data_IF_806467877240
#
_entry.id   IF_806467877240
#
_cell.length_a   1.000
_cell.length_b   1.000
_cell.length_c   1.000
_cell.angle_alpha   90.00
_cell.angle_beta   90.00
_cell.angle_gamma   90.00
#
_symmetry.space_group_name_H-M   'P 1'
#
loop_
_entity.id
_entity.type
_entity.pdbx_description
1 polymer ?
#
# COMPACT_ATOMS: atom_id res chain seq x y z
N UNK A 1 24.13 0.40 21.76
CA UNK A 1 23.26 0.25 20.75
C UNK A 1 21.88 0.18 21.89
N UNK A 2 21.17 1.35 21.32
CA UNK A 2 19.81 1.43 22.31
C UNK A 2 18.77 1.27 20.41
N UNK A 3 18.07 0.09 21.06
CA UNK A 3 17.09 -0.46 20.15
C UNK A 3 15.59 0.36 20.76
N UNK A 4 15.26 0.84 19.51
CA UNK A 4 14.01 2.11 20.05
C UNK A 4 12.68 0.99 20.45
N UNK A 5 12.32 1.25 21.71
CA UNK A 5 11.41 0.90 22.14
C UNK A 5 10.08 1.14 21.16
N UNK A 6 9.08 -0.06 20.85
CA UNK A 6 7.89 -0.35 20.01
C UNK A 6 7.17 0.89 20.47
N UNK A 7 6.96 1.42 19.44
CA UNK A 7 5.80 2.73 19.37
C UNK A 7 4.42 2.37 19.70
N UNK A 8 3.79 2.63 20.50
CA UNK A 8 2.21 2.27 20.88
C UNK A 8 1.28 2.45 19.90
N UNK A 9 1.83 3.50 19.29
CA UNK A 9 1.07 3.91 18.22
C UNK A 9 0.80 3.19 16.70
N UNK A 10 -0.33 2.56 16.47
CA UNK A 10 -0.56 2.10 15.45
C UNK A 10 0.15 2.19 14.10
N UNK A 11 0.17 1.13 13.15
CA UNK A 11 0.58 1.74 11.81
C UNK A 11 0.06 2.27 11.07
N UNK A 12 0.25 3.15 9.95
CA UNK A 12 -0.78 3.82 9.02
C UNK A 12 -0.97 3.04 7.53
N UNK A 13 -1.59 2.87 7.24
CA UNK A 13 -2.12 2.48 6.12
C UNK A 13 -1.33 3.48 4.65
N UNK A 14 -1.12 2.82 3.69
CA UNK A 14 -0.09 3.70 2.73
C UNK A 14 -0.65 3.09 1.23
N UNK A 15 -1.78 3.76 0.77
CA UNK A 15 -2.32 2.96 -0.69
C UNK A 15 -1.20 3.49 -2.11
N UNK A 16 -0.86 2.69 -2.63
CA UNK A 16 -0.11 3.30 -3.89
C UNK A 16 -1.27 3.14 -5.10
N UNK A 17 -1.76 4.51 -5.72
CA UNK A 17 -2.64 4.41 -6.65
C UNK A 17 -1.87 5.30 -7.75
N UNK A 18 -1.04 5.38 -7.49
CA UNK A 18 0.18 7.04 -8.77
C UNK A 18 0.80 5.80 -9.98
N UNK A 19 0.66 4.56 -10.31
CA UNK A 19 0.76 3.42 -11.25
C UNK A 19 0.17 4.55 -12.60
N UNK A 20 0.82 4.33 -13.67
CA UNK A 20 0.75 5.04 -15.06
C UNK A 20 -0.47 3.95 -16.04
N UNK A 21 -0.56 3.33 -15.39
CA UNK A 21 -2.08 2.22 -16.17
C UNK A 21 -1.39 1.92 -17.68
N UNK A 22 -0.03 1.55 -18.17
CA UNK A 22 -0.04 1.52 -19.22
C UNK A 22 -0.30 0.75 -20.21
N UNK A 23 -0.59 -0.44 -19.78
CA UNK A 23 -1.21 -1.71 -20.35
C UNK A 23 -2.65 -1.80 -20.53
N UNK A 24 -3.70 -0.84 -19.88
CA UNK A 24 -5.29 -0.52 -19.71
C UNK A 24 -5.36 0.20 -21.22
N UNK A 25 -4.61 1.22 -22.05
CA UNK A 25 -4.92 1.95 -22.74
C UNK A 25 -5.18 3.16 -22.41
N UNK A 26 -6.32 4.00 -22.66
CA UNK A 26 -5.92 4.99 -22.72
C UNK A 26 -7.16 5.84 -21.28
N UNK A 27 -7.60 4.49 -20.74
CA UNK A 27 -8.69 4.84 -19.71
C UNK A 27 -7.60 4.62 -18.32
N UNK A 28 -7.72 5.73 -17.83
CA UNK A 28 -7.40 5.04 -15.81
C UNK A 28 -7.74 3.80 -15.47
N UNK A 29 -7.13 3.15 -15.49
CA UNK A 29 -7.43 1.43 -14.66
C UNK A 29 -7.91 1.82 -13.37
N UNK A 30 -7.71 2.62 -12.40
CA UNK A 30 -7.96 2.39 -11.28
C UNK A 30 -9.41 2.84 -11.09
N UNK A 31 -10.05 3.81 -12.03
CA UNK A 31 -11.17 3.85 -12.04
C UNK A 31 -12.27 2.88 -12.65
N UNK A 32 -11.25 1.91 -13.65
CA UNK A 32 -12.34 0.83 -13.89
C UNK A 32 -13.60 0.39 -12.99
N UNK A 33 -15.22 0.07 -13.33
CA UNK A 33 -15.43 -0.71 -12.32
C UNK A 33 -15.08 -2.13 -12.54
N UNK A 34 -15.29 -2.47 -11.05
CA UNK A 34 -15.41 -4.29 -11.34
C UNK A 34 -16.53 -4.54 -11.38
N UNK A 35 -16.84 -6.07 -12.01
CA UNK A 35 -18.29 -6.78 -11.91
C UNK A 35 -19.34 -6.57 -10.81
N UNK A 36 -18.86 -5.51 -9.53
CA UNK A 36 -19.90 -5.07 -8.63
C UNK A 36 -20.16 -3.57 -8.76
N UNK A 37 -20.11 -3.30 -10.17
CA UNK A 37 -19.90 -1.97 -10.21
C UNK A 37 -18.77 -0.87 -9.91
N UNK A 38 -18.23 -1.04 -8.49
CA UNK A 38 -17.74 -0.59 -8.23
C UNK A 38 -16.12 -0.01 -8.39
N UNK A 39 -15.57 1.36 -8.32
CA UNK A 39 -14.49 1.47 -8.57
C UNK A 39 -13.33 0.78 -8.14
N UNK A 40 -12.43 0.16 -8.86
CA UNK A 40 -11.36 -0.61 -8.16
C UNK A 40 -10.71 -0.09 -7.04
N UNK A 41 -9.95 0.99 -7.37
CA UNK A 41 -9.74 1.85 -6.64
C UNK A 41 -9.77 2.05 -4.97
N UNK A 42 -11.19 2.12 -5.18
CA UNK A 42 -12.24 2.61 -3.97
C UNK A 42 -12.33 1.13 -3.55
N UNK A 43 -12.39 0.04 -3.75
CA UNK A 43 -12.48 -0.68 -3.32
C UNK A 43 -11.35 -1.20 -2.27
N UNK A 44 -9.94 -1.41 -3.21
CA UNK A 44 -8.74 -1.10 -2.65
C UNK A 44 -8.71 -0.39 -1.06
N UNK A 45 -9.64 0.65 -1.42
CA UNK A 45 -9.13 1.94 -0.97
C UNK A 45 -10.14 1.53 0.85
N UNK A 46 -11.16 1.08 0.80
CA UNK A 46 -12.19 0.48 1.69
C UNK A 46 -11.69 -0.92 2.55
N UNK A 47 -10.93 -1.43 1.87
CA UNK A 47 -10.39 -2.74 2.49
C UNK A 47 -9.43 -2.08 3.64
N UNK A 48 -8.39 -1.13 3.16
CA UNK A 48 -7.40 -0.75 3.65
C UNK A 48 -7.74 0.15 5.46
N UNK A 49 -8.78 1.24 4.81
CA UNK A 49 -9.21 1.88 5.73
C UNK A 49 -9.94 1.00 6.62
N UNK A 50 -10.88 -0.01 6.23
CA UNK A 50 -11.87 -1.09 7.50
C UNK A 50 -10.71 -1.30 8.09
N UNK A 51 -9.42 -1.69 8.30
CA UNK A 51 -8.29 -2.36 8.66
C UNK A 51 -7.85 -1.36 9.35
N UNK A 52 -6.93 -0.43 8.85
CA UNK A 52 -6.40 1.68 9.46
C UNK A 52 -6.91 2.31 9.57
N UNK A 53 -7.60 3.21 10.16
CA UNK A 53 -8.47 4.17 10.03
C UNK A 53 -7.84 5.15 9.27
N UNK A 54 -6.23 5.52 10.34
CA UNK A 54 -5.38 6.50 9.41
C UNK A 54 -4.74 5.75 8.62
N UNK A 55 -4.90 5.93 7.31
CA UNK A 55 -4.48 5.94 5.48
C UNK A 55 -4.01 7.31 4.85
N UNK A 56 -3.04 7.11 4.42
CA UNK A 56 -2.70 8.02 3.29
C UNK A 56 -2.90 6.97 1.88
N UNK A 57 -3.25 8.08 0.92
CA UNK A 57 -3.25 7.63 -0.54
C UNK A 57 -2.39 8.57 -1.52
N UNK A 58 -1.60 7.92 -2.06
CA UNK A 58 -0.68 8.83 -3.79
C UNK A 58 -1.44 8.01 -4.52
N UNK A 59 -2.15 9.35 -5.45
CA UNK A 59 -2.47 9.18 -6.41
C UNK A 59 -1.50 10.16 -7.55
N UNK A 60 -1.73 9.89 -9.14
CA UNK A 60 -1.53 11.01 -9.81
C UNK A 60 -2.92 12.56 -9.69
N UNK A 61 -1.86 13.41 -10.15
CA UNK A 61 -2.97 14.14 -10.36
C UNK A 61 -3.53 14.55 -11.27
N UNK A 62 -4.60 15.37 -11.57
CA UNK A 62 -5.60 15.82 -12.67
C UNK A 62 -6.63 14.15 -12.72
N UNK A 63 -6.71 13.59 -11.31
CA UNK A 63 -7.51 12.42 -11.37
C UNK A 63 -9.02 12.93 -10.16
N UNK A 64 -9.95 14.12 -10.10
CA UNK A 64 -10.04 14.63 -9.64
C UNK A 64 -11.35 13.84 -8.53
N UNK A 65 -12.18 12.81 -9.82
CA UNK A 65 -13.31 11.78 -9.16
C UNK A 65 -12.57 11.08 -8.36
N UNK A 66 -11.29 10.43 -8.92
CA UNK A 66 -10.67 9.08 -7.78
C UNK A 66 -10.23 9.97 -6.44
N UNK A 67 -9.55 11.09 -6.08
CA UNK A 67 -9.25 12.41 -5.41
C UNK A 67 -10.45 12.31 -4.29
N UNK A 68 -11.49 12.86 -4.94
CA UNK A 68 -12.88 12.85 -4.09
C UNK A 68 -13.07 11.81 -3.55
N UNK A 69 -13.47 10.76 -4.06
CA UNK A 69 -13.75 9.09 -3.69
C UNK A 69 -13.00 8.51 -2.54
N UNK A 70 -11.33 8.61 -2.42
CA UNK A 70 -10.41 8.33 -1.68
C UNK A 70 -10.81 9.36 -0.42
N UNK A 71 -10.53 10.93 -0.35
CA UNK A 71 -11.02 11.31 0.71
C UNK A 71 -12.94 11.35 0.94
N UNK A 72 -13.41 11.09 0.50
CA UNK A 72 -14.88 10.31 1.15
C UNK A 72 -15.22 9.38 1.73
N UNK A 73 -14.11 8.33 1.39
CA UNK A 73 -13.24 6.94 2.50
C UNK A 73 -12.75 7.61 3.38
N UNK A 74 -12.26 8.89 4.00
CA UNK A 74 -11.78 9.17 5.06
C UNK A 74 -9.91 9.10 4.99
N UNK A 75 -9.52 8.90 3.54
CA UNK A 75 -8.19 8.82 3.35
C UNK A 75 -7.84 10.35 3.43
N UNK A 76 -6.18 10.65 3.88
CA UNK A 76 -5.63 11.68 3.21
C UNK A 76 -5.08 11.05 1.89
N UNK A 77 -5.38 12.19 1.09
CA UNK A 77 -5.06 12.18 -0.07
C UNK A 77 -3.95 12.92 -0.33
N UNK A 78 -2.82 12.43 -0.91
CA UNK A 78 -2.05 13.58 -1.86
C UNK A 78 -1.55 13.19 -3.12
N UNK A 79 -1.47 14.26 -4.26
CA UNK A 79 -1.09 13.79 -5.62
C UNK A 79 0.54 14.35 -5.77
N UNK A 80 0.65 12.78 -6.98
CA UNK A 80 1.94 13.46 -7.20
C UNK A 80 2.24 14.53 -8.34
N UNK A 81 2.84 15.14 -8.35
CA UNK A 81 3.04 16.26 -9.63
C UNK A 81 3.79 15.74 -10.73
N UNK A 82 4.96 16.72 -11.91
CA UNK A 82 4.90 16.16 -12.71
C UNK A 82 6.75 15.43 -12.36
N UNK A 83 7.08 15.70 -11.30
CA UNK A 83 8.54 15.86 -11.04
C UNK A 83 7.76 13.97 -10.00
N UNK A 84 7.28 13.32 -10.08
CA UNK A 84 6.97 11.59 -9.44
C UNK A 84 6.65 10.91 -10.65
N UNK A 85 7.88 10.64 -11.16
CA UNK A 85 7.89 9.99 -12.65
C UNK A 85 7.75 8.62 -12.49
N UNK A 86 8.39 7.87 -11.05
CA UNK A 86 8.89 6.55 -10.84
C UNK A 86 7.88 5.83 -9.86
N UNK A 87 8.13 4.56 -9.46
CA UNK A 87 7.37 4.27 -8.36
C UNK A 87 8.03 4.80 -6.86
N UNK A 88 9.23 4.78 -7.29
CA UNK A 88 10.25 5.35 -5.81
C UNK A 88 9.41 7.02 -5.48
N UNK A 89 9.27 7.79 -6.27
CA UNK A 89 9.07 8.73 -6.27
C UNK A 89 7.59 9.08 -5.61
N UNK A 90 6.33 8.03 -5.72
CA UNK A 90 5.31 8.04 -4.91
C UNK A 90 5.35 7.32 -4.04
N UNK A 91 5.63 6.34 -3.67
CA UNK A 91 6.07 5.71 -2.36
C UNK A 91 6.84 7.07 -1.55
N UNK A 92 7.90 7.33 -1.71
CA UNK A 92 8.89 8.52 -1.34
C UNK A 92 7.70 9.68 -0.45
N UNK A 93 7.16 10.16 -1.49
CA UNK A 93 6.03 11.56 -1.18
C UNK A 93 4.76 10.87 0.25
N UNK A 94 4.01 9.69 -0.40
CA UNK A 94 3.12 9.24 0.57
C UNK A 94 3.70 8.86 2.18
N UNK A 95 5.11 8.25 2.31
CA UNK A 95 6.14 8.00 3.35
C UNK A 95 6.08 9.40 3.89
N UNK A 96 6.77 10.21 3.46
CA UNK A 96 7.01 12.14 3.69
C UNK A 96 5.78 12.15 4.24
N UNK A 97 4.55 12.18 3.46
CA UNK A 97 2.87 12.60 3.79
C UNK A 97 2.88 11.82 5.04
N UNK A 98 3.32 10.31 5.50
CA UNK A 98 2.64 9.50 6.60
C UNK A 98 3.71 10.01 7.96
N UNK A 99 4.57 9.88 7.35
CA UNK A 99 5.81 10.42 8.68
C UNK A 99 5.47 12.39 9.26
N UNK A 100 4.64 13.33 8.28
CA UNK A 100 4.38 14.24 8.76
C UNK A 100 3.20 14.10 9.89
N UNK A 101 1.95 13.69 9.18
CA UNK A 101 0.40 13.57 9.82
C UNK A 101 0.43 12.64 10.49
N UNK A 102 0.96 11.65 10.94
CA UNK A 102 1.22 10.74 12.09
C UNK A 102 2.72 10.44 12.33
N UNK A 103 3.40 11.28 13.14
CA UNK A 103 4.92 11.52 13.63
C UNK A 103 5.32 10.42 14.43
N UNK A 104 4.57 10.15 15.21
CA UNK A 104 4.63 8.82 15.83
C UNK A 104 4.20 7.12 15.76
N UNK A 105 3.73 7.02 14.35
CA UNK A 105 3.33 5.43 13.46
C UNK A 105 4.36 4.89 14.50
N UNK A 106 3.76 3.33 14.06
CA UNK A 106 4.80 2.12 14.66
C UNK A 106 5.69 1.65 13.23
N UNK A 107 4.81 1.95 12.05
CA UNK A 107 5.31 1.52 10.79
C UNK A 107 4.30 2.13 9.88
N UNK A 108 4.59 1.47 8.57
CA UNK A 108 3.55 1.28 7.50
C UNK A 108 3.08 0.17 6.83
N UNK A 109 1.73 0.06 6.51
CA UNK A 109 1.29 -1.22 5.63
C UNK A 109 0.81 -0.78 3.99
N UNK A 110 1.98 -1.33 3.33
CA UNK A 110 2.07 -0.60 1.98
C UNK A 110 0.42 -1.55 1.24
N UNK A 111 -0.35 -0.91 0.73
CA UNK A 111 -1.22 -1.68 -0.37
C UNK A 111 -1.07 -1.19 -1.40
N UNK A 112 -1.80 -2.04 -2.63
CA UNK A 112 -2.06 -1.02 -4.08
C UNK A 112 -3.46 -1.22 -4.64
N UNK A 113 -3.54 -0.44 -5.23
CA UNK A 113 -4.87 0.13 -5.50
C UNK A 113 -5.47 -0.60 -6.42
N UNK A 114 -4.36 -1.60 -7.23
CA UNK A 114 -4.96 -2.56 -8.24
C UNK A 114 -5.30 -4.37 -7.88
N UNK A 115 -5.26 -3.99 -6.49
CA UNK A 115 -5.08 -5.36 -5.53
C UNK A 115 -6.43 -5.23 -4.79
N UNK A 116 -7.55 -5.09 -5.25
CA UNK A 116 -8.56 -5.28 -4.97
C UNK A 116 -9.60 -6.18 -3.88
N UNK A 117 -9.05 -7.22 -4.19
CA UNK A 117 -9.85 -8.22 -3.74
C UNK A 117 -8.83 -8.64 -2.67
N UNK A 118 -7.77 -8.00 -1.70
CA UNK A 118 -7.24 -8.20 -0.42
C UNK A 118 -8.34 -7.90 0.62
N UNK A 119 -8.40 -8.98 1.27
CA UNK A 119 -9.31 -8.73 2.88
C UNK A 119 -8.97 -7.68 3.95
N UNK A 120 -10.11 -6.81 4.21
CA UNK A 120 -9.38 -5.82 5.68
C UNK A 120 -8.82 -7.25 6.85
N UNK A 121 -8.90 -8.24 7.14
CA UNK A 121 -8.39 -9.41 7.62
C UNK A 121 -6.77 -9.26 8.37
N UNK A 122 -6.35 -9.78 6.44
CA UNK A 122 -5.10 -10.02 5.94
C UNK A 122 -4.29 -8.52 5.86
N UNK A 123 -5.21 -7.21 5.81
CA UNK A 123 -4.53 -6.33 6.23
C UNK A 123 -3.99 -5.96 7.56
N UNK A 124 -5.15 -6.31 8.47
CA UNK A 124 -4.86 -6.19 9.86
C UNK A 124 -4.32 -7.10 10.47
N UNK A 125 -3.80 -7.99 9.99
CA UNK A 125 -3.06 -9.37 10.83
C UNK A 125 -1.30 -9.01 10.64
N UNK A 126 -1.14 -8.57 9.20
CA UNK A 126 -0.18 -7.89 8.95
C UNK A 126 0.47 -6.11 9.69
N UNK A 127 -0.73 -5.66 9.96
CA UNK A 127 -0.51 -4.77 10.62
C UNK A 127 -0.09 -4.94 12.32
N UNK A 128 -0.81 -6.24 13.11
CA UNK A 128 -0.65 -5.93 14.34
C UNK A 128 0.42 -7.30 14.68
N UNK A 129 1.30 -7.31 13.44
CA UNK A 129 2.46 -8.48 13.58
C UNK A 129 4.06 -6.91 13.41
N UNK A 130 3.61 -5.84 12.88
CA UNK A 130 4.20 -5.26 12.93
C UNK A 130 4.59 -4.32 14.17
N UNK A 131 3.95 -5.07 15.23
CA UNK A 131 4.03 -4.55 16.70
C UNK A 131 5.67 -5.07 16.89
N UNK A 132 5.89 -6.40 16.92
CA UNK A 132 7.46 -7.41 17.05
C UNK A 132 8.10 -7.54 15.83
N UNK A 133 8.27 -7.29 14.83
CA UNK A 133 8.20 -7.67 13.37
C UNK A 133 8.94 -6.46 12.70
N UNK A 134 10.31 -6.24 11.86
CA UNK A 134 10.39 -5.29 11.02
C UNK A 134 10.08 -5.12 9.95
N UNK A 135 8.99 -6.57 8.86
CA UNK A 135 8.95 -7.01 8.16
C UNK A 135 8.28 -8.24 7.47
N UNK A 136 7.11 -7.70 7.70
CA UNK A 136 5.30 -8.87 7.50
C UNK A 136 5.04 -8.92 6.33
N UNK A 137 4.57 -9.78 6.11
CA UNK A 137 4.15 -10.34 4.56
C UNK A 137 2.99 -11.30 4.41
N UNK A 138 1.88 -11.35 4.23
CA UNK A 138 1.05 -12.11 4.12
C UNK A 138 1.50 -13.34 3.18
N UNK A 139 1.04 -14.75 3.53
CA UNK A 139 1.59 -16.20 2.79
C UNK A 139 0.45 -16.63 2.60
N UNK A 140 0.51 -17.33 1.57
CA UNK A 140 -0.87 -18.53 1.40
C UNK A 140 0.23 -19.67 0.19
N UNK A 141 -0.30 -20.94 0.58
CA UNK A 141 0.69 -21.51 -0.13
C UNK A 141 1.94 -21.69 -0.05
N UNK A 142 2.67 -21.17 0.62
CA UNK A 142 4.30 -20.69 0.78
C UNK A 142 4.55 -19.48 0.05
N UNK A 143 3.72 -19.08 -0.81
CA UNK A 143 4.51 -17.60 -1.40
C UNK A 143 3.75 -16.28 -0.76
N UNK A 144 5.14 -15.71 -0.48
CA UNK A 144 4.61 -14.21 -0.19
C UNK A 144 3.96 -13.24 -0.89
N UNK A 145 2.25 -12.42 -0.71
CA UNK A 145 1.93 -11.44 -1.19
C UNK A 145 2.04 -9.95 -0.29
N UNK A 146 0.72 -9.75 -0.79
CA UNK A 146 0.32 -8.25 -0.37
C UNK A 146 -0.77 -8.21 0.28
N UNK A 147 -0.94 -7.34 1.16
CA UNK A 147 0.16 -5.74 1.44
C UNK A 147 1.39 -6.36 2.24
N UNK A 148 2.29 -5.48 2.28
CA UNK A 148 3.60 -5.78 2.72
C UNK A 148 4.01 -4.70 3.81
N UNK A 149 3.75 -5.42 5.14
CA UNK A 149 4.65 -4.33 6.87
C UNK A 149 5.47 -4.07 6.48
N UNK A 150 6.28 -2.47 6.94
CA UNK A 150 7.17 -2.28 7.31
C UNK A 150 6.80 -1.41 8.65
N UNK A 151 8.19 -1.35 9.50
CA UNK A 151 8.45 -1.36 10.75
C UNK A 151 8.68 0.34 10.28
N UNK A 152 8.74 1.45 11.72
CA UNK A 152 9.37 2.27 11.15
C UNK A 152 10.96 2.68 11.14
N UNK A 153 11.55 1.41 11.69
CA UNK A 153 12.97 1.50 11.52
C UNK A 153 13.46 0.97 9.89
N UNK A 154 12.46 0.29 9.22
CA UNK A 154 12.70 0.63 8.19
C UNK A 154 12.08 1.74 6.89
N UNK A 155 11.59 2.35 7.35
CA UNK A 155 11.27 3.76 6.51
C UNK A 155 12.43 4.67 6.26
N UNK A 156 13.21 5.05 6.77
CA UNK A 156 14.62 5.50 5.99
C UNK A 156 15.18 4.71 4.99
N UNK A 157 15.17 3.30 4.74
CA UNK A 157 15.48 2.65 3.84
C UNK A 157 14.34 2.65 2.74
N UNK A 158 13.15 2.68 2.77
CA UNK A 158 12.27 3.18 1.95
C UNK A 158 12.35 4.50 1.18
N UNK A 159 13.26 5.41 2.24
CA UNK A 159 12.80 6.72 1.58
C UNK A 159 14.05 6.57 0.69
N UNK A 160 15.04 5.77 0.70
CA UNK A 160 16.07 5.90 -0.08
C UNK A 160 15.99 5.29 -1.24
N UNK A 161 15.02 4.17 -1.90
CA UNK A 161 14.80 3.46 -2.99
C UNK A 161 14.77 4.29 -4.43
N UNK A 162 15.23 3.44 -5.27
CA UNK A 162 15.26 4.88 -6.25
C UNK A 162 14.60 3.68 -7.70
N UNK A 163 13.76 4.25 -8.60
CA UNK A 163 13.63 3.78 -9.92
C UNK A 163 12.31 3.10 -9.68
N UNK A 164 11.78 1.75 -10.57
CA UNK A 164 10.61 1.63 -10.68
C UNK A 164 10.32 0.18 -9.82
N UNK A 165 11.41 -0.16 -8.87
CA UNK A 165 11.81 -1.17 -8.04
C UNK A 165 10.72 -1.11 -6.81
N UNK A 166 10.89 0.25 -6.44
CA UNK A 166 9.86 0.42 -5.27
C UNK A 166 10.29 -0.17 -3.98
N UNK A 167 9.37 -0.44 -3.29
CA UNK A 167 9.54 -1.27 -1.74
C UNK A 167 10.13 -3.00 -1.56
N UNK A 168 10.10 -3.38 -3.18
CA UNK A 168 10.81 -4.76 -3.40
C UNK A 168 12.46 -4.73 -3.37
N UNK A 169 12.82 -3.95 -3.48
CA UNK A 169 14.36 -3.61 -3.11
C UNK A 169 14.72 -4.05 -1.56
N UNK A 170 13.55 -3.06 -0.80
CA UNK A 170 13.65 -3.29 1.20
C UNK A 170 13.44 -4.49 1.39
N UNK A 171 12.36 -5.15 0.73
CA UNK A 171 11.98 -6.81 0.88
C UNK A 171 12.97 -7.67 0.60
N UNK A 172 13.31 -7.43 -0.09
CA UNK A 172 14.43 -8.41 -0.87
C UNK A 172 16.16 -8.35 0.13
N UNK A 173 16.58 -7.04 0.60
CA UNK A 173 17.41 -6.87 1.50
C UNK A 173 17.13 -7.75 2.93
N UNK A 174 15.87 -7.51 3.32
CA UNK A 174 15.63 -8.09 4.86
C UNK A 174 15.01 -9.29 4.88
N UNK A 175 14.99 -10.15 3.53
CA UNK A 175 14.00 -11.16 3.42
C UNK A 175 14.43 -12.19 4.64
N UNK A 176 15.59 -12.48 5.06
CA UNK A 176 15.86 -13.07 6.39
C UNK A 176 15.35 -12.82 7.71
N UNK A 177 14.87 -11.79 7.77
CA UNK A 177 13.99 -11.07 8.97
C UNK A 177 12.34 -10.94 8.33
N UNK A 178 12.09 -11.14 7.63
CA UNK A 178 10.87 -11.31 6.95
C UNK A 178 9.86 -12.34 7.74
N UNK A 179 8.88 -12.02 8.42
CA UNK A 179 7.67 -12.80 8.96
C UNK A 179 6.59 -12.99 8.04
N UNK A 180 6.37 -14.08 8.33
CA UNK A 180 5.14 -14.58 7.38
C UNK A 180 3.77 -15.00 7.72
N UNK A 181 2.81 -14.09 6.99
CA UNK A 181 1.76 -14.66 8.20
C UNK A 181 0.96 -15.63 7.59
N UNK A 182 0.10 -16.67 7.57
CA UNK A 182 -0.50 -17.38 6.80
C UNK A 182 -1.56 -16.91 6.40
N UNK A 183 -2.12 -16.25 5.93
CA UNK A 183 -3.53 -16.95 5.53
C UNK A 183 -4.20 -17.10 4.58
N UNK A 184 -5.59 -17.68 4.50
CA UNK A 184 -6.36 -18.06 2.98
C UNK A 184 -7.15 -16.77 2.06
N UNK A 185 -6.24 -16.20 2.12
CA UNK A 185 -7.36 -14.88 1.32
C UNK A 185 -6.04 -14.92 -0.06
N UNK A 186 -6.53 -15.47 -1.44
CA UNK A 186 -6.26 -15.46 -2.50
C UNK A 186 -6.02 -14.00 -3.34
N UNK A 187 -6.66 -13.04 -2.67
CA UNK A 187 -6.90 -11.49 -3.20
C UNK A 187 -5.23 -10.84 -3.05
N UNK A 188 -4.08 -11.58 -2.19
CA UNK A 188 -2.78 -11.18 -2.29
C UNK A 188 -1.90 -11.19 -3.27
N UNK A 189 -2.62 -12.27 -4.21
CA UNK A 189 -1.71 -12.05 -5.64
C UNK A 189 -2.45 -11.91 -6.61
N UNK A 190 -3.35 -11.16 -6.27
CA UNK A 190 -4.26 -11.32 -7.60
C UNK A 190 -4.28 -9.73 -8.25
N UNK A 191 -3.46 -8.84 -8.63
CA UNK A 191 -3.32 -7.88 -9.43
C UNK A 191 -4.34 -7.85 -10.39
N UNK A 192 -4.78 -6.30 -10.65
CA UNK A 192 -5.30 -6.16 -12.33
C UNK A 192 -4.96 -5.51 -12.72
N UNK A 193 -3.99 -6.13 -13.97
CA UNK A 193 -3.06 -5.33 -14.62
C UNK A 193 -3.72 -5.41 -16.62
N UNK A 194 -4.79 -6.60 -16.67
CA UNK A 194 -5.11 -5.69 -17.94
C UNK A 194 -6.57 -5.95 -17.73
N UNK A 195 -7.64 -5.51 -18.63
CA UNK A 195 -9.03 -5.62 -18.81
C UNK A 195 -9.56 -6.93 -18.31
N UNK A 196 -9.19 -7.88 -19.49
CA UNK A 196 -9.10 -9.47 -19.13
C UNK A 196 -9.66 -9.82 -17.62
N UNK A 197 -8.50 -9.24 -16.56
CA UNK A 197 -8.38 -9.32 -15.13
C UNK A 197 -9.50 -9.19 -14.40
N UNK A 198 -10.46 -8.14 -14.89
CA UNK A 198 -11.79 -7.51 -14.70
C UNK A 198 -13.04 -8.38 -13.78
N UNK A 199 -12.73 -9.72 -14.52
CA UNK A 199 -14.22 -10.80 -15.02
C UNK A 199 -13.63 -11.93 -13.92
#
# INVERSE_FOLDING_TARGET
MHTPLPSDAPPVGLLLAAGFSRRFGVQNKLLQPLPNGECMAVVAARSLITALPHSVAVIRANVPELSAALKALGLMVVECGEQEQVMADSLKLGLNTVLTAFPQCAGVVIALADMPFIQPQTIQHVANALAQHPLVQPVMAGKPGHPVGFSRALIPELLRVEGDQGAREVVRAHQAQSVHIACEDPGIFRDIDIPADLK
#
